data_IF_212538432966
#
_entry.id   IF_212538432966
#
_cell.length_a   1.000
_cell.length_b   1.000
_cell.length_c   1.000
_cell.angle_alpha   90.00
_cell.angle_beta   90.00
_cell.angle_gamma   90.00
#
_symmetry.space_group_name_H-M   'P 1'
#
loop_
_entity.id
_entity.type
_entity.pdbx_description
1 polymer ?
#
# COMPACT_ATOMS: atom_id res chain seq x y z
N UNK A 1 -1.62 -71.04 27.11
CA UNK A 1 -2.30 -69.41 26.99
C UNK A 1 -2.88 -69.40 28.44
N UNK A 2 -3.01 -68.87 29.28
CA UNK A 2 -3.91 -68.64 30.34
C UNK A 2 -5.26 -67.79 30.11
N UNK A 3 -6.51 -68.12 30.24
CA UNK A 3 -7.46 -67.62 30.21
C UNK A 3 -7.95 -66.80 31.14
N UNK A 4 -8.16 -65.33 30.63
CA UNK A 4 -8.84 -64.48 31.33
C UNK A 4 -9.94 -64.74 32.05
N UNK A 5 -10.47 -64.05 33.33
CA UNK A 5 -11.48 -64.12 33.82
C UNK A 5 -12.60 -63.84 33.32
N UNK A 6 -13.63 -64.33 32.59
CA UNK A 6 -14.49 -63.65 32.23
C UNK A 6 -15.87 -64.62 32.42
N UNK A 7 -16.75 -64.02 32.60
CA UNK A 7 -18.34 -64.46 32.92
C UNK A 7 -18.94 -63.31 34.54
N UNK A 8 -20.13 -64.22 34.62
CA UNK A 8 -21.11 -63.77 35.08
C UNK A 8 -20.78 -63.93 36.85
N UNK A 9 -19.95 -64.91 36.89
CA UNK A 9 -19.38 -64.86 38.29
C UNK A 9 -17.82 -64.61 38.82
N UNK A 10 -17.49 -63.59 37.49
CA UNK A 10 -15.61 -63.47 37.59
C UNK A 10 -15.47 -62.43 38.16
N UNK A 11 -14.69 -62.07 39.26
CA UNK A 11 -14.60 -61.35 39.80
C UNK A 11 -13.49 -60.40 39.96
N UNK A 12 -13.15 -58.74 40.07
CA UNK A 12 -11.79 -58.24 40.14
C UNK A 12 -12.03 -57.29 41.69
N UNK A 13 -10.41 -56.99 41.51
CA UNK A 13 -10.22 -56.20 43.38
C UNK A 13 -10.24 -54.72 42.99
N UNK A 14 -10.92 -53.98 43.16
CA UNK A 14 -10.50 -52.58 43.11
C UNK A 14 -9.37 -51.79 43.89
N UNK A 15 -8.39 -51.66 42.84
CA UNK A 15 -7.04 -50.22 43.28
C UNK A 15 -7.06 -49.24 44.55
N UNK A 16 -8.19 -48.88 44.14
CA UNK A 16 -8.47 -47.56 44.99
C UNK A 16 -9.31 -48.29 46.20
N UNK A 17 -10.20 -48.98 46.71
CA UNK A 17 -11.06 -49.76 48.16
C UNK A 17 -10.09 -51.00 48.43
N UNK A 18 -9.57 -51.66 47.87
CA UNK A 18 -9.44 -53.40 47.78
C UNK A 18 -10.61 -53.96 47.91
N UNK A 19 -11.32 -53.62 47.89
CA UNK A 19 -12.37 -54.47 47.78
C UNK A 19 -12.83 -55.00 46.54
N UNK A 20 -13.76 -56.17 46.68
CA UNK A 20 -13.70 -57.43 45.29
C UNK A 20 -15.30 -56.98 45.01
N UNK A 21 -15.23 -56.69 43.67
CA UNK A 21 -16.38 -56.00 42.56
C UNK A 21 -16.75 -57.40 41.38
N UNK A 22 -17.71 -57.20 40.67
CA UNK A 22 -18.00 -58.03 39.41
C UNK A 22 -17.30 -57.44 38.15
N UNK A 23 -16.28 -58.39 37.49
CA UNK A 23 -15.45 -57.76 36.56
C UNK A 23 -15.80 -57.42 35.51
N UNK A 24 -16.98 -57.12 35.41
CA UNK A 24 -18.04 -56.00 34.05
C UNK A 24 -18.15 -54.74 34.78
N UNK A 25 -18.36 -54.37 36.04
CA UNK A 25 -18.38 -53.33 36.56
C UNK A 25 -16.73 -52.78 37.05
N UNK A 26 -16.17 -52.92 36.67
CA UNK A 26 -14.85 -52.48 36.67
C UNK A 26 -14.55 -51.52 35.78
N UNK A 27 -13.96 -50.34 35.86
CA UNK A 27 -13.30 -49.63 34.67
C UNK A 27 -11.69 -49.14 35.07
N UNK A 28 -11.15 -48.85 33.72
CA UNK A 28 -9.75 -47.60 34.05
C UNK A 28 -9.74 -46.60 34.00
N UNK A 29 -9.10 -46.30 35.06
CA UNK A 29 -8.89 -44.79 35.26
C UNK A 29 -7.96 -44.05 34.53
N UNK A 30 -7.64 -42.90 34.31
CA UNK A 30 -7.03 -42.10 33.35
C UNK A 30 -5.06 -42.31 34.07
N UNK A 31 -4.89 -42.62 35.05
CA UNK A 31 -3.97 -43.36 35.34
C UNK A 31 -3.39 -44.89 35.36
N UNK A 32 -4.69 -45.18 34.65
CA UNK A 32 -3.96 -46.69 34.40
C UNK A 32 -4.94 -47.54 35.81
N UNK A 33 -5.47 -47.41 36.83
CA UNK A 33 -5.78 -47.92 38.11
C UNK A 33 -7.08 -48.47 37.55
N UNK A 34 -7.31 -50.08 38.07
CA UNK A 34 -8.79 -50.78 37.79
C UNK A 34 -9.60 -50.50 38.55
N UNK A 35 -10.85 -49.49 39.01
CA UNK A 35 -11.50 -49.50 39.99
C UNK A 35 -13.01 -49.91 39.79
N UNK A 36 -13.80 -49.76 40.33
CA UNK A 36 -15.10 -50.20 40.15
C UNK A 36 -16.07 -49.22 39.96
N UNK A 37 -17.12 -49.02 38.56
CA UNK A 37 -17.80 -47.73 38.55
C UNK A 37 -18.14 -47.06 39.45
N UNK A 38 -18.77 -47.11 40.54
CA UNK A 38 -19.18 -46.07 41.83
C UNK A 38 -17.87 -45.40 42.17
N UNK A 39 -16.73 -45.67 41.79
CA UNK A 39 -15.65 -45.17 42.91
C UNK A 39 -14.95 -44.81 41.37
N UNK A 40 -15.12 -44.53 40.29
CA UNK A 40 -14.43 -44.07 39.21
C UNK A 40 -14.45 -42.57 39.10
N UNK A 41 -13.17 -41.45 39.28
CA UNK A 41 -12.88 -41.06 39.14
C UNK A 41 -12.60 -39.73 38.03
N UNK A 42 -13.26 -38.87 37.39
CA UNK A 42 -13.21 -38.26 35.92
C UNK A 42 -12.14 -37.45 35.95
N UNK A 43 -11.14 -37.86 35.35
CA UNK A 43 -9.54 -36.92 35.05
C UNK A 43 -10.08 -35.63 35.23
N UNK A 44 -9.11 -34.53 35.99
CA UNK A 44 -9.47 -32.88 36.34
C UNK A 44 -9.56 -32.39 34.79
N UNK A 45 -9.97 -31.32 34.50
CA UNK A 45 -10.64 -30.59 33.30
C UNK A 45 -9.16 -29.61 32.62
N UNK A 46 -8.16 -30.01 34.08
CA UNK A 46 -7.14 -29.09 33.94
C UNK A 46 -5.89 -29.93 33.02
N UNK A 47 -5.91 -30.88 33.03
CA UNK A 47 -5.25 -31.94 32.18
C UNK A 47 -5.28 -32.40 30.53
N UNK A 48 -6.20 -31.35 30.47
CA UNK A 48 -6.73 -31.15 28.92
C UNK A 48 -6.21 -29.56 28.69
N UNK A 49 -4.94 -29.44 27.85
CA UNK A 49 -4.76 -28.39 27.19
C UNK A 49 -6.02 -27.76 26.73
N UNK A 50 -6.45 -26.70 26.60
CA UNK A 50 -7.24 -25.78 25.69
C UNK A 50 -6.80 -25.67 24.25
N UNK A 51 -7.55 -26.16 23.22
CA UNK A 51 -7.00 -25.66 22.21
C UNK A 51 -7.52 -24.15 22.14
N UNK A 52 -6.40 -22.90 22.04
CA UNK A 52 -5.80 -21.93 21.29
C UNK A 52 -6.58 -21.71 19.95
N UNK A 53 -7.36 -21.12 19.86
CA UNK A 53 -7.89 -21.10 18.87
C UNK A 53 -7.11 -19.34 18.54
N UNK A 54 -6.14 -18.33 17.65
CA UNK A 54 -5.74 -17.60 17.54
C UNK A 54 -7.23 -16.44 17.81
N UNK A 55 -7.29 -15.82 18.73
CA UNK A 55 -8.13 -14.50 18.14
C UNK A 55 -8.09 -13.88 16.82
N UNK A 56 -8.83 -13.71 15.96
CA UNK A 56 -8.78 -13.46 14.78
C UNK A 56 -9.37 -11.79 14.89
N UNK A 57 -8.51 -10.87 15.58
CA UNK A 57 -9.11 -9.14 15.83
C UNK A 57 -9.50 -8.58 14.03
N UNK A 58 -10.17 -9.30 13.60
CA UNK A 58 -10.55 -8.75 12.37
C UNK A 58 -12.20 -8.06 12.49
N UNK A 59 -12.23 -6.39 12.28
CA UNK A 59 -13.09 -5.56 11.69
C UNK A 59 -14.08 -6.30 11.30
N UNK A 60 -15.34 -7.30 11.51
CA UNK A 60 -16.59 -7.29 11.39
C UNK A 60 -16.68 -6.44 10.20
N UNK A 61 -16.82 -4.99 10.29
CA UNK A 61 -17.36 -3.89 9.21
C UNK A 61 -15.85 -3.25 9.20
N UNK A 62 -14.97 -3.47 8.48
CA UNK A 62 -13.92 -2.47 8.02
C UNK A 62 -14.47 -1.28 7.21
N UNK A 63 -14.53 -0.06 7.66
CA UNK A 63 -14.42 1.30 6.85
C UNK A 63 -14.13 1.06 5.28
N UNK A 64 -14.66 0.73 4.51
CA UNK A 64 -14.10 1.51 3.29
C UNK A 64 -13.12 2.19 3.29
N UNK A 65 -12.41 2.53 2.56
CA UNK A 65 -10.83 3.30 1.91
C UNK A 65 -11.65 4.82 2.00
N UNK A 66 -10.91 6.01 2.12
CA UNK A 66 -11.47 7.35 1.70
C UNK A 66 -10.73 7.53 0.91
N UNK A 67 -11.34 8.27 -0.52
CA UNK A 67 -10.54 9.13 -1.65
C UNK A 67 -9.56 9.83 -1.33
N UNK A 68 -8.47 10.44 -1.22
CA UNK A 68 -7.84 11.50 -0.65
C UNK A 68 -7.30 12.34 -2.34
N UNK A 69 -7.90 13.79 -1.91
CA UNK A 69 -7.93 14.82 -3.05
C UNK A 69 -6.28 14.73 -3.39
N UNK A 70 -6.37 14.70 -4.78
CA UNK A 70 -5.03 15.41 -5.45
C UNK A 70 -4.58 16.17 -5.15
N UNK A 71 -3.15 15.83 -4.37
CA UNK A 71 -2.16 16.97 -3.76
C UNK A 71 -1.23 17.28 -4.77
N UNK A 72 -0.60 18.57 -4.29
CA UNK A 72 0.64 19.21 -5.31
C UNK A 72 1.65 18.31 -5.00
N UNK A 73 2.56 17.88 -5.96
CA UNK A 73 4.12 17.57 -5.62
C UNK A 73 4.87 18.47 -5.79
N UNK A 74 5.97 18.22 -4.96
CA UNK A 74 6.97 19.07 -5.47
C UNK A 74 8.34 18.68 -5.97
N UNK A 75 8.65 19.33 -7.09
CA UNK A 75 9.44 19.17 -7.99
C UNK A 75 10.98 19.63 -7.98
N UNK A 76 11.71 18.74 -8.11
CA UNK A 76 13.51 18.85 -7.86
C UNK A 76 13.65 20.57 -8.67
N UNK A 77 14.74 21.44 -8.36
CA UNK A 77 15.70 22.28 -8.83
C UNK A 77 15.66 21.88 -10.08
N UNK A 78 14.73 23.01 -11.31
CA UNK A 78 15.13 23.14 -12.49
C UNK A 78 14.65 22.08 -13.21
N UNK A 79 13.49 21.45 -12.69
CA UNK A 79 12.81 20.53 -13.36
C UNK A 79 12.45 19.90 -14.65
N UNK A 80 12.62 21.27 -15.49
CA UNK A 80 11.84 21.45 -16.95
C UNK A 80 13.19 21.53 -17.57
N UNK A 81 13.09 20.81 -18.67
CA UNK A 81 13.88 20.64 -20.04
C UNK A 81 13.53 21.08 -20.93
N UNK A 82 14.01 21.80 -21.99
CA UNK A 82 13.53 22.19 -23.41
C UNK A 82 13.53 21.31 -24.07
N UNK A 83 13.42 20.55 -24.97
CA UNK A 83 13.80 19.84 -26.33
C UNK A 83 14.88 19.76 -27.05
N UNK A 84 14.63 20.75 -27.83
CA UNK A 84 15.33 21.79 -29.13
C UNK A 84 14.71 22.97 -29.62
N UNK A 85 15.96 23.39 -29.98
CA UNK A 85 15.79 24.45 -30.86
C UNK A 85 14.41 24.89 -31.82
N UNK A 86 13.49 25.90 -31.78
CA UNK A 86 12.41 25.74 -32.08
C UNK A 86 11.42 24.82 -31.65
N UNK A 87 11.58 23.94 -30.68
CA UNK A 87 10.69 23.00 -30.31
C UNK A 87 9.89 23.61 -28.74
N UNK A 88 8.65 23.64 -29.37
CA UNK A 88 7.67 24.14 -27.44
C UNK A 88 7.51 22.80 -26.83
N UNK A 89 8.39 21.60 -26.78
CA UNK A 89 8.23 20.11 -26.11
C UNK A 89 9.19 20.70 -24.56
N UNK A 90 8.29 20.35 -23.68
CA UNK A 90 9.14 20.30 -22.58
C UNK A 90 9.09 19.05 -22.05
N UNK A 91 10.49 18.62 -21.22
CA UNK A 91 10.15 17.30 -20.60
C UNK A 91 10.36 18.07 -19.12
N UNK A 92 9.83 17.04 -18.07
CA UNK A 92 9.87 17.44 -17.02
C UNK A 92 10.00 16.26 -16.22
N UNK A 93 10.71 16.27 -15.05
CA UNK A 93 11.62 15.29 -14.11
C UNK A 93 10.69 15.21 -12.89
N UNK A 94 10.58 14.06 -12.62
CA UNK A 94 9.03 14.16 -11.12
C UNK A 94 9.10 12.49 -10.83
N UNK A 95 10.64 11.91 -10.14
CA UNK A 95 10.45 10.60 -9.74
C UNK A 95 9.20 9.96 -8.85
N UNK A 96 8.89 8.72 -9.87
CA UNK A 96 7.76 7.99 -9.04
C UNK A 96 6.63 9.03 -9.53
N UNK A 97 6.01 9.14 -10.58
CA UNK A 97 5.21 10.14 -10.66
C UNK A 97 3.43 9.82 -10.93
N UNK A 98 4.26 8.37 -11.36
CA UNK A 98 2.59 7.70 -10.79
C UNK A 98 1.47 8.07 -12.45
N UNK A 99 1.97 8.97 -13.21
CA UNK A 99 0.86 9.41 -14.15
C UNK A 99 0.79 8.64 -15.16
N UNK A 100 -0.07 8.85 -16.12
CA UNK A 100 -0.31 7.91 -17.60
C UNK A 100 -0.82 9.47 -18.27
N UNK A 101 -0.14 8.70 -20.03
CA UNK A 101 -0.17 9.42 -20.99
C UNK A 101 -1.81 10.17 -21.13
N UNK A 102 -1.59 11.79 -21.18
CA UNK A 102 -3.60 11.90 -21.48
C UNK A 102 -3.82 12.89 -19.80
N UNK A 103 -3.03 12.31 -19.00
CA UNK A 103 -3.49 12.90 -17.77
C UNK A 103 -3.45 14.44 -17.67
N UNK A 104 -4.01 15.59 -16.79
CA UNK A 104 -4.05 17.01 -17.33
C UNK A 104 -3.06 17.49 -15.86
N UNK A 105 -1.98 18.02 -16.12
CA UNK A 105 -1.00 18.62 -14.83
C UNK A 105 -0.96 20.12 -15.04
N UNK A 106 -1.17 21.01 -14.24
CA UNK A 106 -0.80 22.07 -13.60
C UNK A 106 0.66 21.95 -12.89
N UNK A 107 1.44 23.22 -13.56
CA UNK A 107 2.83 23.13 -13.03
C UNK A 107 2.50 24.74 -12.47
N UNK A 108 3.04 25.05 -11.08
CA UNK A 108 2.80 25.98 -10.28
C UNK A 108 5.02 26.59 -9.70
N UNK A 109 4.91 27.78 -9.95
CA UNK A 109 6.09 28.40 -9.39
C UNK A 109 5.77 28.03 -7.63
N UNK A 110 7.37 29.04 -7.06
CA UNK A 110 7.16 29.40 -5.77
C UNK A 110 5.52 29.32 -4.75
N UNK A 111 5.29 28.98 -3.60
CA UNK A 111 4.37 29.57 -2.91
C UNK A 111 4.61 30.87 -2.48
N UNK A 112 3.45 31.87 -2.68
CA UNK A 112 3.12 32.99 -3.33
C UNK A 112 2.19 34.09 -2.13
N UNK A 113 2.69 34.49 -1.37
CA UNK A 113 1.21 35.54 -0.32
C UNK A 113 1.08 37.00 -0.94
N UNK A 114 1.33 36.90 -2.63
CA UNK A 114 0.91 38.15 -3.40
C UNK A 114 -0.60 37.45 -4.14
N UNK A 115 -1.15 38.58 -4.58
CA UNK A 115 -2.57 38.38 -5.04
C UNK A 115 -2.58 37.55 -6.48
N UNK A 116 -1.98 36.41 -6.55
CA UNK A 116 -2.02 35.44 -7.77
C UNK A 116 -3.41 34.36 -6.63
N UNK A 117 -5.08 34.34 -7.88
CA UNK A 117 -5.83 33.97 -7.17
C UNK A 117 -5.63 32.60 -6.50
N UNK A 118 -4.80 31.57 -6.88
CA UNK A 118 -4.35 30.28 -6.27
C UNK A 118 -3.03 30.58 -5.54
N UNK A 119 -2.46 31.23 -5.47
CA UNK A 119 -1.20 31.61 -4.20
C UNK A 119 -0.08 31.23 -4.68
N UNK A 120 0.24 30.97 -5.81
CA UNK A 120 1.58 30.88 -6.14
C UNK A 120 2.41 31.70 -7.34
N UNK A 121 3.64 31.67 -7.37
CA UNK A 121 3.90 32.45 -8.32
C UNK A 121 4.50 31.38 -9.81
N UNK A 122 4.44 31.93 -11.02
CA UNK A 122 4.52 31.02 -11.82
C UNK A 122 6.21 30.36 -11.79
N UNK A 123 6.31 29.89 -12.41
CA UNK A 123 7.82 28.89 -12.61
C UNK A 123 8.63 30.40 -13.55
N UNK A 124 10.26 30.08 -13.64
CA UNK A 124 10.92 31.31 -14.04
C UNK A 124 11.17 30.75 -15.37
N UNK A 125 10.90 32.16 -16.05
CA UNK A 125 10.84 31.59 -17.61
C UNK A 125 12.56 31.76 -17.92
N UNK A 126 12.63 30.08 -18.94
CA UNK A 126 13.76 30.34 -19.52
C UNK A 126 13.62 29.92 -20.56
N UNK A 127 14.76 29.63 -21.44
CA UNK A 127 14.85 29.60 -23.23
C UNK A 127 14.15 29.78 -23.77
N UNK A 128 14.01 30.99 -23.69
CA UNK A 128 13.01 31.43 -24.40
C UNK A 128 11.07 31.15 -24.15
N UNK A 129 11.15 30.43 -23.56
CA UNK A 129 10.00 29.82 -22.86
C UNK A 129 9.51 30.37 -21.63
N UNK A 130 7.88 31.47 -21.28
CA UNK A 130 7.69 32.05 -20.47
C UNK A 130 7.35 31.68 -19.52
N UNK A 131 7.56 31.82 -18.25
CA UNK A 131 7.23 31.16 -17.02
C UNK A 131 5.49 30.99 -16.58
N UNK A 132 4.69 32.06 -17.30
CA UNK A 132 2.93 32.22 -17.03
C UNK A 132 2.42 30.92 -18.19
N UNK A 133 3.25 30.88 -19.00
CA UNK A 133 2.71 29.93 -20.08
C UNK A 133 2.91 28.55 -19.50
N UNK A 134 4.12 28.32 -18.65
CA UNK A 134 4.52 26.77 -18.33
C UNK A 134 3.29 26.81 -16.66
N UNK A 135 2.89 27.85 -16.70
CA UNK A 135 1.93 28.21 -15.31
C UNK A 135 0.54 28.45 -15.97
N UNK A 136 0.45 27.76 -17.24
CA UNK A 136 -1.26 27.57 -17.69
C UNK A 136 -2.46 26.74 -16.65
N UNK A 137 -3.20 27.81 -16.69
CA UNK A 137 -4.48 27.48 -15.48
C UNK A 137 -5.02 26.23 -15.94
N UNK A 138 -5.53 25.89 -16.74
CA UNK A 138 -6.00 24.88 -17.75
C UNK A 138 -5.04 23.69 -17.46
N UNK A 139 -4.00 23.75 -16.91
CA UNK A 139 -2.98 22.61 -17.08
C UNK A 139 -2.59 22.47 -18.66
N UNK A 140 -1.75 20.86 -18.41
CA UNK A 140 -1.31 20.43 -19.47
C UNK A 140 -1.64 18.72 -20.22
N UNK A 141 -2.25 18.63 -20.92
CA UNK A 141 -2.21 17.02 -21.49
C UNK A 141 -0.34 16.41 -21.53
N UNK A 142 0.07 15.71 -20.60
CA UNK A 142 1.11 14.81 -20.61
C UNK A 142 1.69 13.66 -21.41
N UNK A 143 2.42 13.64 -21.73
CA UNK A 143 2.55 12.18 -22.27
C UNK A 143 4.07 11.80 -22.13
N UNK A 144 3.39 10.66 -21.00
CA UNK A 144 4.70 9.85 -20.09
C UNK A 144 6.23 9.59 -20.76
N UNK A 145 6.83 9.26 -20.40
CA UNK A 145 8.78 9.93 -20.81
C UNK A 145 9.00 10.66 -20.75
N UNK A 146 10.31 11.13 -21.06
CA UNK A 146 11.42 12.34 -21.72
C UNK A 146 11.42 11.87 -23.05
N UNK A 147 11.62 12.65 -23.67
CA UNK A 147 11.85 13.04 -25.82
C UNK A 147 13.18 13.74 -26.00
N UNK A 148 13.52 12.40 -26.78
CA UNK A 148 15.10 13.20 -27.34
C UNK A 148 14.78 14.25 -28.26
N UNK A 149 15.88 14.57 -28.77
CA UNK A 149 15.68 16.06 -29.61
C UNK A 149 15.45 16.08 -31.05
N UNK A 150 15.01 14.53 -30.88
CA UNK A 150 14.28 14.12 -32.42
C UNK A 150 13.12 13.84 -32.24
N UNK A 151 12.50 14.20 -30.61
CA UNK A 151 10.75 14.03 -30.48
C UNK A 151 10.48 12.85 -30.15
N UNK A 152 11.49 11.79 -30.10
CA UNK A 152 11.18 9.96 -29.57
C UNK A 152 11.30 10.20 -28.32
N UNK A 153 10.06 9.50 -27.63
CA UNK A 153 10.46 8.79 -26.27
C UNK A 153 11.57 8.10 -25.66
N UNK A 154 12.26 8.39 -25.08
CA UNK A 154 13.39 7.07 -24.25
C UNK A 154 12.93 6.55 -23.51
N UNK A 155 13.10 4.73 -24.02
CA UNK A 155 13.09 3.71 -23.53
C UNK A 155 13.63 3.56 -21.49
N UNK A 156 12.24 3.57 -21.37
CA UNK A 156 13.44 3.31 -19.67
C UNK A 156 12.98 4.96 -18.38
N UNK A 157 12.19 5.53 -19.40
CA UNK A 157 12.19 7.07 -18.40
C UNK A 157 10.66 7.44 -18.15
N UNK A 158 9.76 6.43 -18.57
CA UNK A 158 8.20 6.39 -18.73
C UNK A 158 7.76 6.78 -16.78
N UNK A 159 8.64 6.24 -15.95
CA UNK A 159 8.59 6.48 -14.49
C UNK A 159 8.73 7.38 -14.03
N UNK A 160 9.92 8.28 -14.35
CA UNK A 160 10.46 9.55 -13.60
C UNK A 160 10.34 11.08 -14.44
N UNK A 161 10.01 10.63 -15.62
CA UNK A 161 9.52 11.87 -16.46
C UNK A 161 8.49 11.92 -17.89
N UNK A 162 7.99 13.18 -17.83
CA UNK A 162 7.01 13.08 -18.98
C UNK A 162 7.11 14.30 -19.54
N UNK A 163 5.98 14.63 -20.71
CA UNK A 163 6.75 15.51 -21.40
C UNK A 163 4.93 16.33 -21.81
N UNK A 164 5.11 17.65 -21.93
CA UNK A 164 4.16 18.59 -22.27
C UNK A 164 4.36 19.36 -23.85
N UNK A 165 3.68 19.77 -24.24
CA UNK A 165 3.84 21.08 -25.39
C UNK A 165 3.16 22.60 -24.75
N UNK A 166 4.46 23.69 -24.56
CA UNK A 166 3.94 24.20 -24.14
C UNK A 166 3.05 25.27 -25.14
N UNK A 167 1.89 26.25 -24.87
CA UNK A 167 1.51 27.16 -25.36
C UNK A 167 2.16 28.47 -26.53
N UNK A 168 2.16 28.52 -27.80
CA UNK A 168 3.12 29.80 -28.45
C UNK A 168 4.46 29.98 -28.08
N UNK A 169 5.01 29.08 -27.03
CA UNK A 169 7.02 29.53 -27.00
C UNK A 169 7.25 28.64 -27.28
N UNK A 170 8.63 28.60 -28.13
CA UNK A 170 9.75 27.61 -28.22
C UNK A 170 11.04 27.88 -28.05
N UNK A 171 11.47 26.54 -27.66
CA UNK A 171 12.74 27.22 -27.12
C UNK A 171 14.08 27.87 -28.07
N UNK A 172 14.82 28.90 -27.16
CA UNK A 172 15.86 29.22 -28.22
C UNK A 172 16.99 28.29 -28.75
N UNK A 173 17.31 27.46 -27.43
CA UNK A 173 18.63 26.95 -27.97
C UNK A 173 18.01 25.31 -27.54
N UNK A 174 17.28 24.95 -26.94
CA UNK A 174 16.93 23.68 -26.62
C UNK A 174 18.15 22.61 -25.84
N UNK A 175 17.74 21.65 -25.38
CA UNK A 175 18.60 20.81 -24.30
C UNK A 175 18.58 21.67 -22.83
N UNK A 176 17.86 22.74 -22.64
CA UNK A 176 18.21 23.57 -21.63
C UNK A 176 17.22 23.45 -20.12
N UNK A 177 17.99 23.64 -19.01
CA UNK A 177 17.05 23.24 -17.99
C UNK A 177 16.84 24.35 -17.34
N UNK A 178 15.73 24.78 -16.62
CA UNK A 178 15.63 25.75 -16.09
C UNK A 178 13.97 25.38 -15.41
N UNK A 179 13.04 26.82 -15.13
CA UNK A 179 12.01 26.81 -14.35
C UNK A 179 12.23 27.18 -12.93
N UNK A 180 13.33 27.06 -12.34
CA UNK A 180 13.63 27.92 -11.15
C UNK A 180 13.16 26.22 -9.99
N UNK A 181 13.36 26.95 -8.96
CA UNK A 181 13.38 26.30 -7.61
C UNK A 181 11.91 26.08 -6.76
N UNK A 182 11.53 25.27 -6.09
CA UNK A 182 9.89 24.91 -5.47
C UNK A 182 9.11 25.01 -6.21
N UNK A 183 8.93 24.94 -7.37
CA UNK A 183 8.21 24.46 -8.45
C UNK A 183 6.95 23.28 -7.84
N UNK A 184 6.22 22.96 -8.15
CA UNK A 184 5.11 22.15 -8.01
C UNK A 184 4.14 21.41 -9.04
N UNK A 185 3.63 20.35 -9.16
CA UNK A 185 3.12 19.60 -10.52
C UNK A 185 1.82 19.28 -9.36
N UNK A 186 0.64 19.19 -10.21
CA UNK A 186 -0.76 18.45 -9.37
C UNK A 186 -2.02 18.77 -10.06
N UNK A 187 -2.97 18.95 -9.70
CA UNK A 187 -4.63 18.62 -11.09
C UNK A 187 -4.13 20.65 -11.13
N UNK A 188 -5.24 20.66 -12.11
CA UNK A 188 -5.61 21.70 -12.49
C UNK A 188 -6.16 22.71 -11.69
N UNK A 189 -7.33 22.07 -10.61
CA UNK A 189 -7.95 22.92 -9.41
C UNK A 189 -7.07 21.67 -8.50
N UNK A 190 -7.45 22.84 -6.93
CA UNK A 190 -7.31 22.22 -6.10
C UNK A 190 -8.94 22.28 -5.12
N UNK A 191 -8.90 21.00 -4.94
CA UNK A 191 -10.20 20.85 -3.65
C UNK A 191 -9.84 20.84 -2.64
N UNK A 192 -10.47 21.51 -1.95
CA UNK A 192 -10.39 22.45 -0.40
C UNK A 192 -10.78 20.80 0.61
#
# INVERSE_FOLDING_TARGET
MTGFAKGKHSKAISDRSGMEFPYREMVKEWNGSLVHVSEYESKHPQLEPRAYAGDPQGLKDSRTDRTEPEALILLEPNSFETMASGSGIINVSEKGHGRSTGDTVRFRGPVSTTSDPDGFENPKSFDGVTGSNIAKSAGYSITVGRKDSSGNVISGTTDDFYTFTVDTNTATTGGVSGGGEFCTSGPATLES
#
